data_IF_674489998237
#
_entry.id   IF_674489998237
#
_cell.length_a   1.000
_cell.length_b   1.000
_cell.length_c   1.000
_cell.angle_alpha   90.00
_cell.angle_beta   90.00
_cell.angle_gamma   90.00
#
_symmetry.space_group_name_H-M   'P 1'
#
loop_
_entity.id
_entity.type
_entity.pdbx_description
1 polymer ?
#
# COMPACT_ATOMS: atom_id res chain seq x y z
N UNK A 1 -22.15 5.46 13.37
CA UNK A 1 -20.69 5.46 12.96
C UNK A 1 -20.80 5.95 11.19
N UNK A 2 -19.99 6.57 10.73
CA UNK A 2 -19.72 6.89 9.42
C UNK A 2 -19.97 6.07 8.79
N UNK A 3 -20.10 5.23 7.50
CA UNK A 3 -20.19 3.73 6.89
C UNK A 3 -18.79 3.99 5.61
N UNK A 4 -18.27 2.91 5.90
CA UNK A 4 -17.19 2.47 5.39
C UNK A 4 -17.22 2.05 4.01
N UNK A 5 -16.58 2.71 3.15
CA UNK A 5 -16.02 2.72 1.60
C UNK A 5 -15.06 2.34 1.21
N UNK A 6 -15.22 1.19 0.30
CA UNK A 6 -13.82 0.96 -0.03
C UNK A 6 -13.53 1.57 -2.12
N UNK A 7 -12.82 2.63 -2.26
CA UNK A 7 -13.12 3.35 -3.59
C UNK A 7 -11.71 2.77 -4.35
N UNK A 8 -11.78 2.27 -5.63
CA UNK A 8 -10.63 2.24 -6.41
C UNK A 8 -10.31 3.63 -7.17
N UNK A 9 -9.37 4.09 -6.99
CA UNK A 9 -8.40 4.80 -7.45
C UNK A 9 -7.91 5.45 -8.84
N UNK A 10 -8.96 5.74 -9.71
CA UNK A 10 -8.71 5.93 -10.80
C UNK A 10 -7.75 7.55 -11.27
N UNK A 11 -7.65 8.29 -10.74
CA UNK A 11 -6.69 9.32 -10.76
C UNK A 11 -7.37 10.97 -10.24
N UNK A 12 -7.31 11.48 -10.35
CA UNK A 12 -7.79 13.52 -9.77
C UNK A 12 -7.55 13.17 -8.62
N UNK A 13 -8.46 14.09 -7.35
CA UNK A 13 -8.65 13.91 -6.68
C UNK A 13 -8.16 12.47 -5.21
N UNK A 14 -8.61 11.57 -5.63
CA UNK A 14 -8.73 10.23 -5.15
C UNK A 14 -7.36 9.81 -5.19
N UNK A 15 -6.28 9.92 -5.85
CA UNK A 15 -4.95 10.17 -6.53
C UNK A 15 -4.10 10.99 -5.31
N UNK A 16 -4.78 11.68 -5.14
CA UNK A 16 -3.94 13.30 -4.17
C UNK A 16 -4.17 12.40 -2.64
N UNK A 17 -5.47 12.13 -2.79
CA UNK A 17 -5.65 11.65 -1.18
C UNK A 17 -4.92 10.67 -1.06
N UNK A 18 -4.59 9.30 -1.90
CA UNK A 18 -4.28 8.49 -2.05
C UNK A 18 -2.36 8.79 -1.47
N UNK A 19 -1.96 9.31 -2.15
CA UNK A 19 -0.29 10.00 -1.46
C UNK A 19 -0.02 10.82 -0.48
N UNK A 20 -1.12 11.36 -0.35
CA UNK A 20 -1.03 12.62 1.07
C UNK A 20 -1.41 11.73 2.25
N UNK A 21 -2.32 10.80 2.05
CA UNK A 21 -2.76 9.84 3.50
C UNK A 21 -1.67 9.92 4.52
N UNK A 22 -0.31 9.36 3.95
CA UNK A 22 0.68 9.34 5.08
C UNK A 22 0.99 10.36 6.14
N UNK A 23 1.36 11.72 5.50
CA UNK A 23 1.14 13.14 5.96
C UNK A 23 0.35 13.55 7.27
N UNK A 24 -0.96 12.71 6.92
CA UNK A 24 -1.96 12.53 7.79
C UNK A 24 -1.91 11.64 9.18
N UNK A 25 -1.66 10.44 8.77
CA UNK A 25 -1.42 9.43 9.66
C UNK A 25 0.18 9.54 10.48
N UNK A 26 0.81 10.46 9.73
CA UNK A 26 2.13 10.39 10.70
C UNK A 26 2.42 11.53 11.13
N UNK A 27 1.41 12.42 11.27
CA UNK A 27 1.27 14.09 11.76
C UNK A 27 2.33 14.22 12.94
N UNK A 28 2.17 12.93 13.98
CA UNK A 28 2.56 13.03 15.33
C UNK A 28 3.47 12.37 15.62
N UNK A 29 4.06 11.36 14.45
CA UNK A 29 5.24 10.42 14.39
C UNK A 29 6.99 11.25 13.95
N UNK A 30 7.84 11.86 15.56
CA UNK A 30 8.84 12.51 14.95
C UNK A 30 9.90 11.73 14.08
N UNK A 31 9.43 10.73 14.43
CA UNK A 31 10.94 9.82 13.27
C UNK A 31 10.75 9.20 12.11
N UNK A 32 9.24 9.67 11.41
CA UNK A 32 9.08 9.64 10.22
C UNK A 32 9.59 10.53 9.25
N UNK A 33 9.93 9.52 8.19
CA UNK A 33 10.48 10.33 7.03
C UNK A 33 9.79 10.87 6.25
N UNK A 34 9.08 12.06 5.51
CA UNK A 34 8.23 11.92 4.69
C UNK A 34 8.82 11.62 3.49
N UNK A 35 8.95 10.40 2.16
CA UNK A 35 8.95 10.78 1.16
C UNK A 35 8.53 12.18 0.15
N UNK A 36 9.49 12.15 -0.67
CA UNK A 36 9.18 12.79 -1.90
C UNK A 36 7.59 13.06 -2.78
N UNK A 37 6.49 13.30 -2.28
CA UNK A 37 5.21 13.27 -3.03
C UNK A 37 5.58 13.32 -4.64
N UNK A 38 6.25 14.44 -5.47
CA UNK A 38 6.41 14.25 -6.81
C UNK A 38 7.31 12.60 -7.42
N UNK A 39 7.88 12.08 -6.17
CA UNK A 39 8.81 10.76 -6.25
C UNK A 39 7.44 9.50 -6.04
N UNK A 40 7.11 9.93 -5.05
CA UNK A 40 5.67 8.41 -4.94
C UNK A 40 4.93 8.63 -5.77
N UNK A 41 4.86 10.05 -6.38
CA UNK A 41 3.40 10.14 -7.36
C UNK A 41 3.92 9.58 -8.94
N UNK A 42 5.85 9.66 -9.23
CA UNK A 42 5.93 9.25 -10.29
C UNK A 42 6.14 7.66 -10.32
N UNK A 43 6.50 7.12 -9.15
CA UNK A 43 6.54 5.58 -8.90
C UNK A 43 5.34 5.06 -8.97
N UNK A 44 4.15 5.91 -8.75
CA UNK A 44 2.75 5.02 -9.02
C UNK A 44 2.48 5.51 -10.40
N UNK A 45 2.93 6.35 -11.18
CA UNK A 45 2.40 6.19 -12.85
C UNK A 45 3.15 5.15 -13.56
N UNK A 46 2.03 4.84 -14.08
CA UNK A 46 2.51 3.87 -15.17
C UNK A 46 3.05 4.02 -16.88
N UNK A 47 2.74 5.05 -16.61
CA UNK A 47 3.41 5.85 -17.96
C UNK A 47 5.18 6.44 -17.63
N UNK A 48 5.49 6.31 -16.23
CA UNK A 48 6.57 7.10 -16.33
C UNK A 48 7.36 5.86 -15.63
N UNK A 49 7.06 5.18 -14.63
CA UNK A 49 8.08 4.19 -13.98
C UNK A 49 8.02 3.00 -14.94
N UNK A 50 9.33 2.33 -15.39
CA UNK A 50 9.43 1.28 -16.00
C UNK A 50 9.24 -0.28 -15.57
N UNK A 51 9.05 -0.38 -14.18
CA UNK A 51 8.39 -1.36 -13.64
C UNK A 51 6.76 -1.57 -13.91
N UNK A 52 5.94 -0.84 -14.38
CA UNK A 52 4.75 -0.85 -14.96
C UNK A 52 4.41 -1.65 -16.59
N UNK A 53 5.80 -2.17 -16.86
CA UNK A 53 5.82 -2.11 -18.33
C UNK A 53 5.27 -3.47 -18.46
N UNK A 54 5.91 -4.69 -16.95
CA UNK A 54 5.45 -6.04 -16.92
C UNK A 54 5.08 -6.21 -16.16
N UNK A 55 3.78 -5.03 -15.31
CA UNK A 55 2.80 -5.33 -14.28
C UNK A 55 1.78 -4.27 -14.29
N UNK A 56 1.17 -5.05 -13.28
CA UNK A 56 -0.20 -4.32 -13.88
C UNK A 56 -0.34 -3.64 -11.54
N UNK A 57 -1.44 -2.82 -11.27
CA UNK A 57 -1.74 -2.49 -10.49
C UNK A 57 -3.31 -1.67 -10.47
N UNK A 58 -3.61 -2.05 -9.04
CA UNK A 58 -4.83 -1.28 -8.63
C UNK A 58 -4.10 -0.70 -6.96
N UNK A 59 -5.34 0.76 -7.04
CA UNK A 59 -4.68 1.23 -5.94
C UNK A 59 -6.29 1.40 -5.00
N UNK A 60 -6.32 1.22 -3.84
CA UNK A 60 -7.76 1.48 -2.73
C UNK A 60 -7.52 2.37 -1.56
N UNK A 61 -8.68 3.14 -1.70
CA UNK A 61 -8.57 4.26 -0.53
C UNK A 61 -9.97 3.43 0.41
N UNK A 62 -9.54 3.32 1.75
CA UNK A 62 -10.97 3.07 2.85
C UNK A 62 -11.34 4.39 3.19
N UNK A 63 -12.66 4.80 3.16
CA UNK A 63 -13.00 6.19 3.87
C UNK A 63 -14.15 5.80 5.00
N UNK A 64 -14.06 6.93 5.92
CA UNK A 64 -15.34 6.81 6.68
C UNK A 64 -16.12 8.12 6.55
N UNK A 65 -17.08 8.04 5.91
CA UNK A 65 -17.64 9.46 5.76
C UNK A 65 -16.88 10.30 4.02
N UNK A 66 -16.24 11.51 4.77
CA UNK A 66 -15.77 12.32 4.13
C UNK A 66 -13.85 11.83 4.39
N UNK A 67 -13.56 11.20 5.60
CA UNK A 67 -12.67 10.92 5.72
C UNK A 67 -11.71 9.55 5.05
N UNK A 68 -10.40 10.34 4.30
CA UNK A 68 -9.70 9.14 4.08
C UNK A 68 -8.91 8.04 5.32
N UNK A 69 -9.16 6.78 5.80
CA UNK A 69 -8.44 6.64 6.80
C UNK A 69 -7.42 5.72 6.43
N UNK A 70 -7.77 5.01 5.06
CA UNK A 70 -6.25 3.81 4.64
C UNK A 70 -6.34 3.46 3.30
N UNK A 71 -5.30 3.29 3.03
CA UNK A 71 -5.09 2.79 1.68
C UNK A 71 -4.17 1.43 1.00
N UNK A 72 -3.96 1.13 0.04
CA UNK A 72 -3.79 -0.15 0.06
C UNK A 72 -3.35 -0.23 -1.72
N UNK A 73 -2.37 -0.79 -2.19
CA UNK A 73 -2.29 -0.95 -3.40
C UNK A 73 -2.10 -2.40 -4.10
N UNK A 74 -2.99 -3.43 -5.12
CA UNK A 74 -2.71 -4.47 -5.65
C UNK A 74 -1.63 -4.47 -6.52
N UNK A 75 -0.84 -5.34 -6.71
CA UNK A 75 0.06 -5.69 -7.98
C UNK A 75 0.55 -6.87 -8.17
N UNK A 76 0.16 -7.08 -9.82
CA UNK A 76 0.93 -8.24 -10.44
C UNK A 76 2.06 -8.45 -10.95
N UNK A 77 3.42 -8.83 -11.04
CA UNK A 77 5.09 -8.86 -11.30
C UNK A 77 4.72 -10.10 -11.96
N UNK A 78 4.47 -9.59 -13.75
CA UNK A 78 4.39 -10.76 -14.86
C UNK A 78 5.76 -11.29 -14.69
N UNK A 79 6.86 -10.75 -14.34
CA UNK A 79 8.20 -11.00 -14.96
C UNK A 79 8.65 -12.26 -13.49
N UNK A 80 8.10 -11.56 -12.18
CA UNK A 80 8.60 -12.27 -10.98
C UNK A 80 7.70 -13.99 -11.16
N UNK A 81 6.84 -13.60 -11.47
CA UNK A 81 5.36 -14.88 -11.31
C UNK A 81 6.12 -15.73 -12.75
N UNK A 82 6.60 -15.57 -13.91
CA UNK A 82 7.07 -16.53 -14.91
C UNK A 82 8.57 -17.05 -14.29
N UNK A 83 9.47 -15.52 -13.70
CA UNK A 83 10.69 -16.40 -14.05
C UNK A 83 10.55 -17.34 -12.37
N UNK A 84 9.52 -17.26 -11.57
CA UNK A 84 9.81 -18.50 -10.20
C UNK A 84 8.92 -19.42 -10.52
N UNK A 85 7.56 -19.01 -11.39
CA UNK A 85 6.74 -20.52 -11.68
C UNK A 85 5.40 -20.08 -10.96
N UNK A 86 5.74 -19.02 -10.20
CA UNK A 86 4.64 -18.54 -9.27
C UNK A 86 3.11 -18.18 -9.30
N UNK A 87 2.14 -18.07 -9.01
CA UNK A 87 1.00 -17.15 -9.13
C UNK A 87 0.53 -16.23 -7.99
N UNK A 88 1.49 -15.31 -7.76
CA UNK A 88 1.65 -14.49 -7.34
C UNK A 88 1.16 -12.98 -7.28
N UNK A 89 -0.08 -13.03 -6.47
CA UNK A 89 -0.08 -11.13 -6.08
C UNK A 89 0.52 -10.47 -5.10
N UNK A 90 1.30 -9.15 -5.03
CA UNK A 90 1.64 -8.24 -4.47
C UNK A 90 0.26 -7.02 -3.45
N UNK A 91 1.06 -6.80 -2.38
CA UNK A 91 0.27 -5.73 -2.04
C UNK A 91 1.62 -5.01 -1.33
N UNK A 92 1.04 -3.63 -1.30
CA UNK A 92 1.92 -2.53 -1.06
C UNK A 92 1.28 -1.77 -0.94
N UNK A 93 2.30 -0.08 -0.59
CA UNK A 93 1.68 1.10 -0.28
C UNK A 93 0.48 1.15 1.01
N UNK A 94 1.01 0.53 1.76
CA UNK A 94 -0.23 0.20 2.66
C UNK A 94 0.16 1.10 3.64
N UNK A 95 -1.12 2.01 4.24
CA UNK A 95 -1.17 2.48 4.83
C UNK A 95 -2.46 2.94 6.10
N UNK A 96 -2.79 2.74 7.27
CA UNK A 96 -4.25 2.91 7.64
C UNK A 96 -4.04 3.13 9.01
N UNK A 97 -5.25 3.90 9.14
CA UNK A 97 -5.11 4.94 10.97
C UNK A 97 -5.85 3.30 11.52
N UNK A 98 -5.29 3.47 12.99
CA UNK A 98 -6.16 2.36 14.13
C UNK A 98 -7.43 1.86 13.59
N UNK A 99 -7.38 1.53 12.60
CA UNK A 99 -8.95 1.05 11.71
C UNK A 99 -8.42 0.08 11.53
N UNK A 100 -9.23 -1.39 12.64
CA UNK A 100 -9.29 -2.69 12.02
C UNK A 100 -10.01 -3.24 10.93
N UNK A 101 -10.86 -2.42 11.01
CA UNK A 101 -12.34 -2.61 9.87
C UNK A 101 -11.70 -2.13 8.41
N UNK A 102 -11.19 -1.41 8.44
CA UNK A 102 -10.97 -0.31 7.53
C UNK A 102 -9.54 -1.10 6.66
N UNK A 103 -8.90 -1.76 7.31
CA UNK A 103 -7.50 -2.69 7.07
C UNK A 103 -8.13 -3.66 6.89
N UNK A 104 -8.85 -4.48 7.45
CA UNK A 104 -9.79 -5.50 6.74
C UNK A 104 -9.96 -5.66 5.22
N UNK A 105 -11.10 -4.61 5.46
CA UNK A 105 -11.81 -3.99 3.93
C UNK A 105 -10.50 -4.09 2.77
N UNK A 106 -9.25 -3.27 3.26
CA UNK A 106 -8.36 -3.43 2.23
C UNK A 106 -7.95 -3.94 1.81
N UNK A 107 -7.55 -5.01 2.18
CA UNK A 107 -6.49 -6.34 2.30
C UNK A 107 -7.90 -7.01 1.63
N UNK A 108 -8.84 -7.35 1.82
CA UNK A 108 -9.53 -8.34 1.02
C UNK A 108 -10.46 -7.54 -0.28
N UNK A 109 -10.22 -6.36 -0.46
CA UNK A 109 -10.60 -6.05 -1.91
C UNK A 109 -9.28 -6.30 -2.58
N UNK A 110 -8.12 -6.43 -2.15
CA UNK A 110 -6.68 -6.57 -2.99
C UNK A 110 -6.72 -7.90 -2.94
N UNK A 111 -7.11 -8.77 -2.25
CA UNK A 111 -7.02 -10.50 -2.33
C UNK A 111 -7.99 -10.90 -3.65
N UNK A 112 -9.49 -10.14 -3.21
CA UNK A 112 -10.39 -10.22 -4.70
C UNK A 112 -9.80 -9.90 -5.82
N UNK A 113 -9.35 -8.79 -6.02
CA UNK A 113 -8.82 -8.47 -6.83
C UNK A 113 -7.86 -9.18 -7.74
N UNK A 114 -6.43 -9.69 -6.76
CA UNK A 114 -5.56 -10.78 -7.42
C UNK A 114 -6.09 -11.87 -7.42
N UNK A 115 -6.79 -12.38 -7.22
CA UNK A 115 -7.65 -13.56 -7.45
C UNK A 115 -8.45 -13.56 -8.71
N UNK A 116 -9.25 -12.78 -9.18
CA UNK A 116 -9.93 -12.36 -10.53
C UNK A 116 -8.69 -12.06 -11.44
N UNK A 117 -7.16 -12.04 -11.18
CA UNK A 117 -6.21 -11.72 -12.05
C UNK A 117 -5.82 -13.33 -12.26
N UNK A 118 -6.08 -14.36 -11.69
CA UNK A 118 -5.99 -15.94 -11.26
C UNK A 118 -4.75 -15.76 -10.34
N UNK A 119 -4.68 -15.22 -9.63
CA UNK A 119 -3.34 -15.73 -8.79
C UNK A 119 -3.36 -16.42 -7.60
N UNK A 120 -3.10 -17.03 -6.52
CA UNK A 120 -3.39 -18.18 -6.03
C UNK A 120 -2.98 -17.61 -4.31
N UNK A 121 -2.19 -17.05 -4.10
CA UNK A 121 -1.56 -16.02 -2.98
C UNK A 121 -1.46 -14.51 -2.94
N UNK A 122 -1.30 -13.78 -2.17
CA UNK A 122 -0.38 -13.11 -2.18
C UNK A 122 0.49 -12.55 -0.78
N UNK A 123 1.75 -11.60 -1.39
CA UNK A 123 2.92 -11.38 -0.23
C UNK A 123 2.80 -10.02 -0.65
N UNK A 124 3.36 -9.18 0.67
CA UNK A 124 3.98 -7.92 1.02
C UNK A 124 3.91 -7.54 2.39
N UNK A 125 4.41 -6.36 2.87
CA UNK A 125 4.12 -5.10 1.85
C UNK A 125 5.71 -5.07 0.71
N UNK A 126 5.24 -4.94 -1.00
CA UNK A 126 6.47 -4.50 -1.47
C UNK A 126 5.82 -3.27 -2.49
N UNK A 127 7.12 -1.68 -2.00
CA UNK A 127 6.71 -0.77 -2.72
C UNK A 127 7.24 -0.41 -3.76
N UNK A 128 7.19 -0.94 -5.38
CA UNK A 128 6.70 -1.90 -5.36
C UNK A 128 6.77 -2.80 -5.23
N UNK A 129 7.98 -3.39 -5.32
CA UNK A 129 9.19 -4.72 -5.46
C UNK A 129 10.32 -5.09 -4.69
N UNK A 130 10.66 -6.00 -4.46
CA UNK A 130 12.15 -6.49 -3.33
C UNK A 130 13.03 -5.38 -4.06
N UNK A 131 13.00 -4.82 -4.99
CA UNK A 131 14.22 -3.36 -5.64
C UNK A 131 14.02 -2.29 -4.58
N UNK A 132 12.93 -2.03 -3.91
CA UNK A 132 12.64 -0.94 -3.35
C UNK A 132 12.36 -0.86 -1.88
N UNK A 133 11.24 -0.60 -1.03
CA UNK A 133 10.79 -1.08 0.28
C UNK A 133 10.14 -1.89 0.61
N UNK A 134 10.50 -2.61 1.63
CA UNK A 134 9.76 -3.97 1.78
C UNK A 134 9.49 -4.46 3.31
N UNK A 135 9.01 -4.91 3.61
CA UNK A 135 8.35 -5.35 4.96
C UNK A 135 7.72 -4.55 6.13
N UNK A 136 7.57 -4.48 6.93
CA UNK A 136 6.75 -4.42 8.01
C UNK A 136 7.47 -3.93 9.42
N UNK A 137 7.95 -2.50 10.03
CA UNK A 137 8.56 -1.82 11.39
C UNK A 137 7.91 -2.79 12.30
N UNK A 138 8.84 -4.11 13.18
CA UNK A 138 7.73 -4.50 13.79
C UNK A 138 9.05 -3.98 15.70
N UNK A 139 9.93 -3.65 15.60
CA UNK A 139 10.87 -3.06 16.43
C UNK A 139 11.74 -2.05 16.00
N UNK A 140 11.93 -1.12 17.09
CA UNK A 140 12.75 -0.09 16.28
C UNK A 140 12.10 1.05 16.00
N UNK A 141 10.89 1.68 17.06
CA UNK A 141 9.88 2.74 16.44
C UNK A 141 10.33 3.75 17.20
N UNK A 142 11.44 4.03 17.92
CA UNK A 142 12.08 4.75 18.58
C UNK A 142 12.92 5.77 17.46
N UNK A 143 13.60 4.97 16.39
CA UNK A 143 14.70 5.76 15.53
C UNK A 143 14.30 6.04 14.22
N UNK A 144 14.54 6.56 13.51
CA UNK A 144 14.20 7.06 12.16
C UNK A 144 14.40 6.32 11.40
N UNK A 145 13.88 5.54 10.04
CA UNK A 145 14.26 5.03 9.26
C UNK A 145 15.26 5.23 8.29
N UNK A 146 16.17 4.34 8.10
CA UNK A 146 17.50 4.51 7.05
C UNK A 146 16.75 4.31 6.04
N UNK A 147 17.74 4.51 4.81
CA UNK A 147 17.14 5.04 3.02
C UNK A 147 16.50 3.51 2.99
N UNK A 148 15.19 3.48 2.28
CA UNK A 148 14.75 2.37 1.93
C UNK A 148 14.24 1.62 2.79
N UNK A 149 14.07 1.62 4.35
CA UNK A 149 13.36 0.95 4.93
C UNK A 149 12.49 1.29 5.42
N UNK A 150 11.18 0.54 5.72
CA UNK A 150 9.96 0.66 6.22
C UNK A 150 9.56 1.36 7.46
N UNK A 151 8.68 2.27 7.62
CA UNK A 151 8.27 2.68 8.71
C UNK A 151 6.59 2.95 8.79
N UNK A 152 6.09 2.48 10.17
CA UNK A 152 4.50 2.32 10.00
C UNK A 152 4.47 2.66 11.55
N UNK A 153 3.31 3.09 11.45
CA UNK A 153 2.64 3.26 13.24
C UNK A 153 2.67 1.78 13.98
N UNK A 154 2.98 1.95 15.46
CA UNK A 154 3.03 0.61 15.81
C UNK A 154 2.08 -0.08 16.57
N UNK A 155 0.90 0.32 15.60
CA UNK A 155 -0.56 -0.65 15.70
C UNK A 155 -0.24 -2.02 15.48
N UNK A 156 -1.01 -2.79 16.44
CA UNK A 156 -0.91 -4.31 16.41
C UNK A 156 -1.86 -4.94 16.09
N UNK A 157 -3.36 -4.49 15.57
CA UNK A 157 -4.59 -4.50 15.31
C UNK A 157 -4.77 -5.23 13.55
N UNK A 158 -3.99 -4.59 12.82
CA UNK A 158 -3.87 -4.83 11.31
C UNK A 158 -2.71 -5.75 11.15
N UNK A 159 -1.98 -5.73 11.61
CA UNK A 159 -0.48 -6.55 11.80
C UNK A 159 -1.01 -7.94 11.59
N UNK A 160 -1.96 -8.72 12.01
CA UNK A 160 -2.64 -10.47 12.10
C UNK A 160 -3.03 -10.14 10.63
N UNK A 161 -3.25 -9.15 10.11
CA UNK A 161 -4.32 -9.27 8.67
C UNK A 161 -3.25 -9.27 7.67
N UNK A 162 -1.57 -8.68 8.12
CA UNK A 162 -0.90 -8.73 6.80
C UNK A 162 -0.16 -9.66 6.75
#
# INVERSE_FOLDING_TARGET
MARMEIIAVEGGSELKDFIDLPWKIYAEYPNWVPPLKKEVRRMLDPRRHPFWEFSERILFLARRGSETVGRITGIIDRHYNQFHGEKMGIWGFFECADDPEAAAALFSSVETWVRQKGMTFMRGPLNPSTNYEVGLLIEGFDYPPALMMAYNPPYSSWRELA
#
